data_IF_453181318469
#
_entry.id   IF_453181318469
#
_cell.length_a   1.000
_cell.length_b   1.000
_cell.length_c   1.000
_cell.angle_alpha   90.00
_cell.angle_beta   90.00
_cell.angle_gamma   90.00
#
_symmetry.space_group_name_H-M   'P 1'
#
loop_
_entity.id
_entity.type
_entity.pdbx_description
1 polymer ?
#
# COMPACT_ATOMS: atom_id res chain seq x y z
N UNK A 1 22.09 37.53 -23.04
CA UNK A 1 22.33 35.92 -23.12
C UNK A 1 20.97 35.43 -22.80
N UNK A 2 20.69 34.82 -23.77
CA UNK A 2 19.23 34.10 -23.72
C UNK A 2 19.61 32.70 -22.81
N UNK A 3 19.23 32.64 -21.39
CA UNK A 3 19.37 31.45 -20.81
C UNK A 3 18.31 30.47 -21.62
N UNK A 4 18.47 28.94 -22.02
CA UNK A 4 18.25 27.95 -22.22
C UNK A 4 16.88 27.49 -21.15
N UNK A 5 15.76 27.19 -21.64
CA UNK A 5 14.43 26.78 -20.74
C UNK A 5 14.95 25.14 -20.44
N UNK A 6 14.28 24.99 -19.38
CA UNK A 6 14.66 23.74 -18.90
C UNK A 6 14.02 22.57 -19.89
N UNK A 7 12.77 23.07 -20.41
CA UNK A 7 12.08 21.84 -21.45
C UNK A 7 13.71 21.39 -22.81
N UNK A 8 13.92 22.54 -23.11
CA UNK A 8 15.37 21.88 -24.43
C UNK A 8 16.20 20.98 -23.55
N UNK A 9 16.78 21.29 -22.03
CA UNK A 9 17.54 20.31 -21.40
C UNK A 9 17.15 18.82 -21.50
N UNK A 10 15.70 18.53 -21.47
CA UNK A 10 15.29 17.56 -20.97
C UNK A 10 14.98 16.59 -22.34
N UNK A 11 14.65 17.44 -23.71
CA UNK A 11 15.24 16.70 -25.16
C UNK A 11 16.44 16.27 -25.54
N UNK A 12 17.52 16.89 -24.95
CA UNK A 12 18.65 16.54 -25.47
C UNK A 12 19.46 15.24 -24.28
N UNK A 13 18.70 15.73 -23.28
CA UNK A 13 18.98 14.49 -22.39
C UNK A 13 18.45 12.84 -23.34
N UNK A 14 17.01 13.49 -23.61
CA UNK A 14 16.33 12.36 -24.43
C UNK A 14 16.88 11.67 -25.76
N UNK A 15 17.55 12.59 -26.32
CA UNK A 15 17.93 12.26 -27.65
C UNK A 15 19.58 11.59 -27.33
N UNK A 16 20.12 12.07 -26.27
CA UNK A 16 21.53 11.06 -26.41
C UNK A 16 21.71 9.75 -25.66
N UNK A 17 20.18 9.35 -25.28
CA UNK A 17 19.92 8.33 -24.55
C UNK A 17 19.80 7.51 -26.28
N UNK A 18 18.79 7.87 -26.97
CA UNK A 18 18.32 6.87 -28.05
C UNK A 18 19.27 6.32 -28.84
N UNK A 19 20.51 7.22 -28.89
CA UNK A 19 21.54 7.68 -29.99
C UNK A 19 22.36 6.12 -29.08
N UNK A 20 22.54 5.99 -28.01
CA UNK A 20 23.44 5.39 -27.14
C UNK A 20 22.78 3.79 -27.10
N UNK A 21 21.86 3.64 -27.04
CA UNK A 21 20.84 1.98 -27.26
C UNK A 21 20.89 1.41 -29.11
N UNK A 22 20.87 2.47 -29.69
CA UNK A 22 21.30 2.30 -31.31
C UNK A 22 22.74 1.78 -31.59
N UNK A 23 23.60 2.61 -30.65
CA UNK A 23 25.30 2.37 -30.93
C UNK A 23 25.30 0.45 -29.98
N UNK A 24 24.31 0.36 -29.22
CA UNK A 24 24.99 -0.69 -28.44
C UNK A 24 24.18 -2.21 -28.96
N UNK A 25 23.14 -1.97 -30.10
CA UNK A 25 22.40 -2.54 -30.58
C UNK A 25 22.88 -3.56 -31.89
N UNK A 26 23.74 -2.06 -32.53
CA UNK A 26 24.87 -2.41 -33.40
C UNK A 26 26.27 -3.24 -33.09
N UNK A 27 26.35 -2.93 -31.71
CA UNK A 27 28.01 -3.40 -31.80
C UNK A 27 27.25 -4.76 -31.14
N UNK A 28 26.03 -5.59 -30.91
CA UNK A 28 25.93 -6.47 -30.88
C UNK A 28 25.60 -7.26 -32.18
N UNK A 29 24.89 -6.97 -33.27
CA UNK A 29 24.87 -7.32 -34.26
C UNK A 29 26.39 -7.63 -35.09
N UNK A 30 27.14 -6.86 -34.66
CA UNK A 30 28.82 -7.13 -35.34
C UNK A 30 29.22 -8.17 -34.68
N UNK A 31 29.43 -8.64 -33.56
CA UNK A 31 29.71 -9.56 -32.74
C UNK A 31 29.26 -10.56 -32.99
N UNK A 32 27.62 -11.11 -33.14
CA UNK A 32 27.45 -12.11 -33.70
C UNK A 32 27.59 -12.52 -35.16
N UNK A 33 28.11 -11.54 -35.58
CA UNK A 33 28.25 -12.33 -37.73
C UNK A 33 29.87 -12.72 -37.33
N UNK A 34 30.40 -11.86 -36.83
CA UNK A 34 31.74 -12.18 -36.42
C UNK A 34 32.19 -13.51 -36.09
N UNK A 35 30.97 -14.46 -35.34
CA UNK A 35 31.47 -15.36 -34.03
C UNK A 35 30.82 -16.46 -35.63
N UNK A 36 29.78 -16.52 -36.31
CA UNK A 36 29.49 -16.85 -37.44
C UNK A 36 30.10 -17.52 -38.33
N UNK A 37 31.08 -16.22 -39.26
CA UNK A 37 32.50 -16.56 -39.73
C UNK A 37 33.63 -17.60 -39.06
N UNK A 38 33.62 -17.52 -38.02
CA UNK A 38 34.59 -18.23 -37.39
C UNK A 38 34.25 -19.54 -37.11
N UNK A 39 33.22 -20.18 -37.35
CA UNK A 39 32.96 -21.22 -37.16
C UNK A 39 32.53 -22.21 -38.23
N UNK A 40 33.09 -21.63 -39.49
CA UNK A 40 33.08 -22.52 -40.76
C UNK A 40 31.83 -23.32 -41.41
N UNK A 41 30.72 -22.99 -40.68
CA UNK A 41 29.22 -23.55 -41.62
C UNK A 41 29.18 -23.09 -43.16
N UNK A 42 29.50 -23.53 -44.06
CA UNK A 42 29.30 -23.41 -45.36
C UNK A 42 28.09 -24.00 -45.53
N UNK A 43 26.88 -22.91 -45.89
CA UNK A 43 25.72 -22.87 -45.98
C UNK A 43 25.71 -22.29 -47.31
N UNK A 44 24.52 -24.23 -48.44
CA UNK A 44 24.71 -24.01 -49.39
C UNK A 44 23.53 -22.79 -50.19
N UNK A 45 24.40 -21.82 -51.08
CA UNK A 45 23.15 -20.60 -51.32
C UNK A 45 22.24 -21.53 -52.45
N UNK A 46 21.00 -21.38 -51.63
CA UNK A 46 19.55 -21.76 -51.91
C UNK A 46 18.12 -22.37 -51.14
N UNK A 47 17.61 -21.52 -51.59
CA UNK A 47 16.14 -21.98 -50.34
C UNK A 47 16.37 -21.17 -48.94
N UNK A 48 16.72 -20.39 -48.54
CA UNK A 48 15.52 -19.70 -47.29
C UNK A 48 14.13 -19.45 -47.73
N UNK A 49 13.43 -21.02 -47.76
CA UNK A 49 11.96 -20.56 -47.95
C UNK A 49 11.82 -20.20 -46.29
N UNK A 50 11.13 -18.95 -46.11
CA UNK A 50 10.48 -18.35 -44.11
C UNK A 50 9.50 -18.96 -44.94
N UNK A 51 9.10 -20.02 -43.94
CA UNK A 51 7.83 -20.79 -43.70
C UNK A 51 7.27 -19.29 -43.09
N UNK A 52 6.11 -19.10 -43.47
CA UNK A 52 5.15 -18.18 -43.07
C UNK A 52 4.37 -18.71 -42.03
N UNK A 53 5.27 -18.22 -40.61
CA UNK A 53 4.41 -18.83 -39.33
C UNK A 53 5.22 -18.91 -37.79
N UNK A 54 6.35 -18.02 -38.17
CA UNK A 54 6.86 -17.36 -36.96
C UNK A 54 6.05 -16.36 -36.56
N UNK A 55 5.24 -16.10 -35.99
CA UNK A 55 4.55 -15.33 -35.58
C UNK A 55 5.43 -14.91 -34.08
N UNK A 56 5.98 -14.13 -33.81
CA UNK A 56 6.67 -13.72 -32.85
C UNK A 56 5.88 -13.24 -32.17
N UNK A 57 4.96 -13.54 -31.19
CA UNK A 57 4.52 -13.08 -30.18
C UNK A 57 5.29 -12.28 -29.17
N UNK A 58 5.68 -11.16 -29.93
CA UNK A 58 5.75 -10.01 -28.64
C UNK A 58 4.50 -10.00 -28.12
N UNK A 59 4.99 -11.05 -26.78
CA UNK A 59 3.90 -10.86 -25.69
C UNK A 59 3.93 -9.24 -25.32
N UNK A 60 3.13 -8.44 -25.54
CA UNK A 60 3.20 -7.25 -24.90
C UNK A 60 3.70 -6.71 -23.58
N UNK A 61 4.64 -6.75 -23.42
CA UNK A 61 5.52 -6.35 -22.11
C UNK A 61 4.08 -5.53 -21.38
N UNK A 62 3.13 -6.40 -20.62
CA UNK A 62 2.27 -5.82 -20.03
C UNK A 62 3.26 -4.49 -19.00
N UNK A 63 2.37 -3.26 -19.02
CA UNK A 63 2.95 -2.22 -18.41
C UNK A 63 2.35 -2.61 -17.33
N UNK A 64 3.41 -2.91 -16.07
CA UNK A 64 3.40 -3.30 -14.97
C UNK A 64 3.08 -1.61 -14.68
N UNK A 65 2.05 -1.69 -14.66
CA UNK A 65 1.63 0.36 -13.95
C UNK A 65 1.83 -0.34 -12.50
N UNK A 66 3.19 0.46 -11.73
CA UNK A 66 3.09 0.98 -10.53
C UNK A 66 2.43 2.18 -10.03
N UNK A 67 1.19 0.53 -9.16
CA UNK A 67 -0.17 1.67 -8.33
C UNK A 67 0.95 2.16 -7.38
N UNK A 68 1.29 3.33 -7.44
CA UNK A 68 1.96 3.94 -6.14
C UNK A 68 1.30 4.70 -5.14
N UNK A 69 -0.35 3.81 -4.67
CA UNK A 69 -1.14 4.52 -4.19
C UNK A 69 0.02 5.31 -3.14
N UNK A 70 -0.39 6.69 -2.69
CA UNK A 70 0.23 7.50 -1.65
C UNK A 70 -0.59 7.71 -0.96
N UNK A 71 -0.40 6.99 0.21
CA UNK A 71 -1.60 7.41 1.79
C UNK A 71 -0.99 8.49 2.31
N UNK A 72 -1.60 9.42 1.91
CA UNK A 72 -1.50 11.17 2.84
C UNK A 72 -2.29 10.98 3.79
N UNK A 73 -1.26 11.71 4.87
CA UNK A 73 -1.99 11.73 6.28
C UNK A 73 -3.01 12.72 6.51
N UNK A 74 -4.67 12.42 6.68
CA UNK A 74 -5.77 13.35 6.75
C UNK A 74 -5.56 14.58 7.63
N UNK A 75 -5.09 14.09 8.93
CA UNK A 75 -4.86 15.15 9.98
C UNK A 75 -3.04 15.22 10.75
N UNK A 76 -2.50 16.09 9.33
CA UNK A 76 -1.03 15.97 9.90
C UNK A 76 -0.70 16.92 11.38
N UNK A 77 0.10 15.97 12.22
CA UNK A 77 0.34 16.97 13.73
C UNK A 77 1.90 16.10 13.66
N UNK A 78 2.68 16.87 14.28
CA UNK A 78 3.95 16.53 14.94
C UNK A 78 3.93 14.90 15.81
N UNK A 79 4.67 14.06 15.35
CA UNK A 79 4.73 12.87 15.88
C UNK A 79 3.36 12.16 16.36
N UNK A 80 2.37 12.34 15.45
CA UNK A 80 1.25 11.61 15.31
C UNK A 80 1.75 9.93 15.25
N UNK A 81 2.37 10.01 14.51
CA UNK A 81 2.61 8.45 14.37
C UNK A 81 1.71 8.04 13.29
N UNK A 82 1.63 8.77 12.40
CA UNK A 82 0.55 8.39 11.26
C UNK A 82 1.50 7.13 10.61
N UNK A 83 0.99 5.77 9.60
CA UNK A 83 1.51 4.70 9.69
C UNK A 83 2.27 3.74 10.44
N UNK A 84 2.16 4.00 11.78
CA UNK A 84 2.71 2.90 12.63
C UNK A 84 2.34 1.39 12.57
N UNK A 85 0.93 1.47 12.34
CA UNK A 85 0.46 0.18 11.78
C UNK A 85 -0.48 0.34 10.29
N UNK A 86 -0.11 -0.76 9.63
CA UNK A 86 -0.48 -0.76 8.21
C UNK A 86 -0.80 -2.14 7.80
N UNK A 87 -2.75 -2.56 8.03
CA UNK A 87 -2.97 -3.80 7.47
C UNK A 87 -3.96 -3.59 6.28
N UNK A 88 -3.19 -4.57 5.21
CA UNK A 88 -3.92 -4.49 4.46
C UNK A 88 -4.95 -5.83 3.91
N UNK A 89 -6.51 -5.24 3.71
CA UNK A 89 -7.43 -6.34 3.89
C UNK A 89 -7.45 -6.71 2.16
N UNK A 90 -8.46 -8.33 2.60
CA UNK A 90 -8.59 -8.86 1.70
C UNK A 90 -9.88 -8.58 0.36
N UNK A 91 -10.13 -7.40 0.78
CA UNK A 91 -11.05 -6.00 -0.20
C UNK A 91 -9.82 -5.17 -1.27
N UNK A 92 -8.61 -5.28 -1.04
CA UNK A 92 -7.57 -4.61 -1.43
C UNK A 92 -7.33 -3.10 -0.68
N UNK A 93 -8.48 -2.36 0.26
CA UNK A 93 -8.07 -1.78 1.00
C UNK A 93 -7.59 -1.78 2.17
N UNK A 94 -6.68 -0.31 2.34
CA UNK A 94 -5.36 -0.62 3.38
C UNK A 94 -5.93 -0.07 4.69
N UNK A 95 -6.00 -0.33 6.40
CA UNK A 95 -6.48 0.21 7.19
C UNK A 95 -5.01 0.94 8.07
N UNK A 96 -4.61 1.85 8.34
CA UNK A 96 -3.40 2.67 9.13
C UNK A 96 -3.72 3.50 10.02
N UNK A 97 -3.03 3.38 11.03
CA UNK A 97 -3.61 3.94 12.52
C UNK A 97 -1.95 5.56 12.42
N UNK A 98 -2.73 6.18 13.34
CA UNK A 98 -1.92 7.37 13.40
C UNK A 98 -2.19 7.70 15.11
N UNK A 99 -1.95 7.02 16.32
CA UNK A 99 -1.95 6.73 17.27
C UNK A 99 -1.92 7.93 18.32
N UNK A 100 -1.42 9.45 17.64
CA UNK A 100 -1.17 10.61 18.21
C UNK A 100 -1.52 11.30 17.64
N UNK A 101 -2.53 10.95 16.68
CA UNK A 101 -3.37 12.34 15.90
C UNK A 101 -4.20 13.32 16.73
N UNK A 102 -4.25 14.83 16.49
CA UNK A 102 -4.94 15.24 17.11
C UNK A 102 -6.05 15.70 16.49
N UNK A 103 -7.00 15.13 16.61
CA UNK A 103 -8.12 14.91 15.97
C UNK A 103 -9.10 15.77 17.31
N UNK A 104 -9.76 16.76 17.58
CA UNK A 104 -10.64 17.08 18.68
C UNK A 104 -9.92 17.05 19.93
N UNK A 105 -9.00 17.04 20.18
CA UNK A 105 -7.52 16.92 21.40
C UNK A 105 -6.49 16.75 21.25
N UNK A 106 -5.54 16.95 22.17
CA UNK A 106 -4.22 16.16 21.90
C UNK A 106 -4.18 14.55 21.99
N UNK A 107 -3.16 14.18 20.78
CA UNK A 107 -3.03 12.80 21.23
C UNK A 107 -4.18 12.00 21.22
N UNK A 108 -5.31 12.52 20.96
CA UNK A 108 -6.41 11.33 20.78
C UNK A 108 -6.01 9.73 19.87
N UNK A 109 -5.74 10.30 18.97
CA UNK A 109 -5.46 8.91 18.08
C UNK A 109 -6.58 8.93 16.78
N UNK A 110 -6.16 7.90 15.89
CA UNK A 110 -7.13 7.80 14.44
C UNK A 110 -6.62 6.83 14.00
N UNK A 111 -7.62 5.98 13.47
CA UNK A 111 -7.43 4.97 12.36
C UNK A 111 -7.98 4.99 10.98
N UNK A 112 -7.23 4.68 9.86
CA UNK A 112 -7.88 5.43 8.51
C UNK A 112 -8.45 4.48 7.85
N UNK A 113 -9.18 4.27 7.36
CA UNK A 113 -9.46 3.38 5.65
C UNK A 113 -9.10 3.84 4.35
N UNK A 114 -8.16 3.46 3.86
CA UNK A 114 -8.12 4.21 2.42
C UNK A 114 -7.98 3.20 1.36
N UNK A 115 -8.53 3.62 -0.03
CA UNK A 115 -8.38 2.70 -0.87
C UNK A 115 -7.07 2.15 -1.08
N UNK A 116 -6.75 1.01 -1.53
CA UNK A 116 -5.79 0.57 -1.67
C UNK A 116 -4.73 1.06 -3.12
N UNK A 117 -5.63 0.66 -3.94
CA UNK A 117 -5.58 1.04 -5.51
C UNK A 117 -5.25 2.88 -6.02
N UNK A 118 -5.97 3.88 -4.71
CA UNK A 118 -6.19 5.06 -5.39
C UNK A 118 -5.12 5.93 -4.10
N UNK A 119 -5.15 5.80 -2.75
CA UNK A 119 -5.08 6.11 -2.09
C UNK A 119 -5.63 6.80 -1.33
N UNK A 120 -7.24 7.11 -1.84
CA UNK A 120 -8.02 7.66 -1.47
C UNK A 120 -8.23 7.82 0.14
N UNK A 121 -8.70 8.85 0.67
CA UNK A 121 -9.22 8.18 2.25
C UNK A 121 -10.96 7.25 2.06
N UNK A 122 -11.16 6.64 2.83
CA UNK A 122 -12.65 5.96 2.72
C UNK A 122 -13.15 6.32 3.87
N UNK A 123 -12.92 6.30 5.20
CA UNK A 123 -13.30 6.41 6.64
C UNK A 123 -12.34 6.76 7.15
N UNK A 124 -12.90 7.46 8.65
CA UNK A 124 -12.00 7.60 10.06
C UNK A 124 -12.68 7.32 10.95
N UNK A 125 -11.99 6.88 11.93
CA UNK A 125 -12.41 6.43 13.09
C UNK A 125 -11.62 7.44 14.36
N UNK A 126 -11.59 8.21 14.93
CA UNK A 126 -11.04 8.80 16.26
C UNK A 126 -11.30 8.48 18.00
N UNK A 127 -10.19 8.35 18.58
CA UNK A 127 -10.26 8.58 19.95
C UNK A 127 -11.02 9.69 20.88
N UNK A 128 -11.50 10.04 21.66
CA UNK A 128 -12.05 10.61 22.90
C UNK A 128 -11.62 11.20 23.41
N UNK A 129 -10.41 10.63 24.36
CA UNK A 129 -9.57 11.72 24.84
C UNK A 129 -7.53 11.40 24.52
N UNK A 130 -7.39 11.55 25.38
CA UNK A 130 -5.74 11.83 25.12
C UNK A 130 -5.38 10.53 25.45
N UNK A 131 -4.63 9.99 24.19
CA UNK A 131 -4.46 8.37 24.44
C UNK A 131 -4.98 7.17 24.21
N UNK A 132 -6.33 7.24 24.32
CA UNK A 132 -7.70 6.49 23.52
C UNK A 132 -6.91 5.34 22.76
N UNK A 133 -5.99 5.69 21.68
CA UNK A 133 -5.14 4.87 20.90
C UNK A 133 -3.85 4.42 20.87
N UNK A 134 -3.41 4.52 21.81
CA UNK A 134 -1.78 4.20 22.22
C UNK A 134 -1.67 3.22 22.27
N UNK A 135 -2.22 2.41 22.29
CA UNK A 135 -2.12 0.48 22.46
C UNK A 135 -3.04 0.08 21.20
N UNK A 136 -3.21 0.81 20.16
CA UNK A 136 -4.72 0.09 19.57
C UNK A 136 -4.03 -0.65 18.44
N UNK A 137 -4.85 -2.29 18.50
CA UNK A 137 -4.71 -3.10 17.70
C UNK A 137 -5.63 -3.04 16.40
N UNK A 138 -5.17 -3.75 15.53
CA UNK A 138 -6.22 -3.83 14.02
C UNK A 138 -5.87 -5.41 13.56
N UNK A 139 -6.90 -5.91 13.83
CA UNK A 139 -7.14 -7.49 13.59
C UNK A 139 -8.31 -7.39 12.14
N UNK A 140 -7.28 -8.21 11.22
CA UNK A 140 -8.56 -8.55 10.14
C UNK A 140 -9.03 -9.73 9.84
N UNK A 141 -10.26 -9.72 9.53
CA UNK A 141 -11.01 -10.77 9.04
C UNK A 141 -11.10 -11.44 8.13
N UNK A 142 -11.72 -13.07 8.13
CA UNK A 142 -11.89 -13.47 6.66
C UNK A 142 -12.24 -13.23 5.54
N UNK A 143 -14.01 -12.28 5.63
CA UNK A 143 -14.63 -11.98 5.00
C UNK A 143 -14.64 -10.76 4.62
N UNK A 144 -12.86 -9.81 5.04
CA UNK A 144 -12.44 -8.31 4.39
C UNK A 144 -12.78 -7.51 5.23
N UNK A 145 -13.65 -8.27 6.27
CA UNK A 145 -13.62 -6.83 7.51
C UNK A 145 -12.71 -6.25 8.40
N UNK A 146 -12.58 -5.69 9.71
CA UNK A 146 -11.39 -5.66 10.73
C UNK A 146 -12.35 -5.07 11.47
N UNK A 147 -11.56 -5.47 12.90
CA UNK A 147 -11.83 -4.86 14.03
C UNK A 147 -10.32 -4.10 14.78
N UNK A 148 -10.83 -3.20 15.37
CA UNK A 148 -10.10 -2.01 16.14
C UNK A 148 -10.01 -2.47 17.48
N UNK A 149 -9.08 -2.39 18.26
CA UNK A 149 -9.08 -3.02 19.46
C UNK A 149 -8.15 -1.56 19.99
N UNK A 150 -8.86 -0.63 20.67
CA UNK A 150 -8.58 0.01 21.68
C UNK A 150 -8.22 0.23 23.42
N UNK A 151 -7.61 -0.93 23.99
CA UNK A 151 -7.20 -1.13 25.38
C UNK A 151 -7.60 0.15 26.58
N UNK A 152 -6.78 0.97 26.03
CA UNK A 152 -6.40 2.23 26.54
C UNK A 152 -8.29 3.18 26.14
N UNK A 153 -8.92 2.80 25.74
CA UNK A 153 -10.12 3.97 25.53
C UNK A 153 -10.95 4.10 26.91
N UNK A 154 -11.39 5.55 26.66
CA UNK A 154 -12.06 5.68 28.21
C UNK A 154 -13.09 6.31 27.90
N UNK A 155 -14.14 5.45 28.98
CA UNK A 155 -15.62 5.63 28.52
C UNK A 155 -16.10 6.78 29.74
N UNK A 156 -15.84 7.94 29.29
CA UNK A 156 -16.37 9.24 30.53
C UNK A 156 -15.41 8.91 31.60
N UNK A 157 -15.43 8.66 32.40
CA UNK A 157 -15.06 8.08 33.83
C UNK A 157 -14.41 7.17 34.41
N UNK A 158 -14.78 6.44 33.45
CA UNK A 158 -13.89 5.33 33.60
C UNK A 158 -13.02 4.95 32.70
N UNK A 159 -11.42 5.16 33.13
CA UNK A 159 -10.62 5.71 32.62
C UNK A 159 -9.52 3.84 32.25
N UNK A 160 -9.36 3.43 30.92
CA UNK A 160 -8.76 2.34 30.42
C UNK A 160 -10.19 1.31 30.16
N UNK A 161 -11.14 1.87 29.81
CA UNK A 161 -12.22 0.93 29.85
C UNK A 161 -12.13 0.04 28.71
N UNK A 162 -12.09 0.49 27.33
CA UNK A 162 -11.32 -0.13 26.61
C UNK A 162 -12.57 -0.08 25.34
N UNK A 163 -12.33 -0.17 24.30
CA UNK A 163 -13.22 -0.54 23.29
C UNK A 163 -12.65 -1.77 22.23
N UNK A 164 -13.65 -2.04 21.64
CA UNK A 164 -13.82 -3.09 20.43
C UNK A 164 -14.73 -2.56 18.84
N UNK A 165 -14.15 -2.24 18.09
CA UNK A 165 -14.85 -1.38 17.04
C UNK A 165 -14.94 -2.00 15.93
N UNK A 166 -16.13 -2.70 15.14
CA UNK A 166 -15.64 -3.38 14.11
C UNK A 166 -16.39 -2.11 12.92
N UNK A 167 -14.83 -2.61 12.22
CA UNK A 167 -15.08 -2.24 10.63
C UNK A 167 -15.57 -2.94 9.31
N UNK A 168 -16.54 -2.13 8.56
CA UNK A 168 -16.59 -2.72 7.03
C UNK A 168 -14.97 -2.52 6.20
N UNK A 169 -14.61 -3.86 5.80
CA UNK A 169 -13.32 -3.26 4.74
C UNK A 169 -13.91 -2.76 3.61
N UNK A 170 -14.83 -2.80 3.22
CA UNK A 170 -15.22 -1.73 1.78
C UNK A 170 -15.55 -0.06 1.70
N UNK A 171 -16.47 0.23 3.28
CA UNK A 171 -16.68 1.89 3.66
C UNK A 171 -16.28 1.92 4.74
N UNK A 172 -15.47 1.22 5.77
CA UNK A 172 -14.98 1.23 7.10
C UNK A 172 -15.99 1.49 8.13
N UNK A 173 -15.57 2.22 8.63
CA UNK A 173 -16.72 2.64 10.04
C UNK A 173 -16.07 4.13 10.64
N UNK A 174 -16.76 5.09 10.97
CA UNK A 174 -16.84 6.85 11.28
C UNK A 174 -16.71 7.32 12.36
N UNK A 175 -16.49 8.28 12.57
CA UNK A 175 -16.64 9.02 13.64
C UNK A 175 -15.90 9.09 14.69
N UNK A 176 -16.53 9.08 16.34
CA UNK A 176 -15.55 8.87 17.28
C UNK A 176 -16.20 7.62 17.72
N UNK A 177 -15.54 7.25 18.49
CA UNK A 177 -15.40 5.57 19.46
C UNK A 177 -16.69 5.83 20.36
N UNK A 178 -17.66 4.67 20.65
CA UNK A 178 -18.59 5.39 21.66
C UNK A 178 -19.64 3.54 21.66
N UNK A 179 -20.45 3.91 22.61
CA UNK A 179 -20.99 2.90 22.56
C UNK A 179 -22.07 2.49 21.72
N UNK A 180 -21.95 3.35 20.57
CA UNK A 180 -23.21 3.35 19.99
C UNK A 180 -22.67 2.74 18.07
N UNK A 181 -21.61 2.66 18.28
CA UNK A 181 -20.13 2.03 17.27
C UNK A 181 -19.41 0.74 17.44
N UNK A 182 -19.23 0.72 18.70
CA UNK A 182 -17.91 -0.33 19.66
C UNK A 182 -18.85 -0.76 20.74
N UNK A 183 -18.10 -1.92 21.00
CA UNK A 183 -18.02 -2.66 22.36
C UNK A 183 -17.66 -2.57 23.59
N UNK A 184 -18.13 -1.85 24.16
CA UNK A 184 -17.63 -1.00 24.93
C UNK A 184 -17.02 -1.46 26.88
N UNK A 185 -15.67 -0.99 27.32
CA UNK A 185 -15.70 -1.47 29.04
C UNK A 185 -16.97 -0.34 29.93
N UNK A 186 -16.96 -0.76 30.82
CA UNK A 186 -18.26 0.35 31.70
C UNK A 186 -17.37 0.75 32.96
N UNK A 187 -16.45 -0.06 33.58
CA UNK A 187 -15.50 0.13 34.70
C UNK A 187 -13.79 0.25 34.28
N UNK A 188 -13.59 1.19 35.26
CA UNK A 188 -12.18 1.72 34.97
C UNK A 188 -11.26 0.37 35.24
N UNK A 189 -10.10 0.43 34.06
CA UNK A 189 -9.72 -0.70 33.74
C UNK A 189 -9.97 -2.34 33.22
N UNK A 190 -10.98 -2.29 32.95
CA UNK A 190 -12.11 -3.37 32.02
C UNK A 190 -10.88 -3.80 30.58
N UNK A 191 -10.21 -3.12 30.18
CA UNK A 191 -9.23 -2.90 29.01
C UNK A 191 -10.02 -4.29 28.16
N UNK A 192 -11.14 -3.58 27.89
CA UNK A 192 -12.20 -4.77 26.56
C UNK A 192 -11.38 -4.27 25.28
N UNK A 193 -10.82 -5.90 24.92
CA UNK A 193 -10.02 -6.08 23.73
C UNK A 193 -8.69 -6.35 24.54
N UNK A 194 -8.07 -6.14 25.86
CA UNK A 194 -6.76 -6.04 25.88
C UNK A 194 -6.28 -7.25 25.75
N UNK A 195 -6.83 -8.50 25.72
CA UNK A 195 -6.25 -9.65 25.61
C UNK A 195 -6.81 -10.27 23.90
N UNK A 196 -6.74 -9.71 23.30
CA UNK A 196 -7.37 -9.96 21.82
C UNK A 196 -6.12 -11.22 21.05
N UNK A 197 -5.24 -11.18 21.20
CA UNK A 197 -4.10 -11.84 20.48
C UNK A 197 -4.23 -13.08 21.45
N UNK A 198 -4.95 -13.32 22.33
CA UNK A 198 -4.75 -14.48 23.14
C UNK A 198 -6.52 -15.03 22.52
N UNK A 199 -6.94 -15.02 21.99
CA UNK A 199 -7.81 -16.20 21.24
C UNK A 199 -7.14 -17.35 20.91
N UNK A 200 -7.92 -18.36 20.91
CA UNK A 200 -6.67 -19.53 20.18
C UNK A 200 -7.56 -19.29 19.17
N UNK A 201 -6.11 -19.28 18.31
CA UNK A 201 -6.71 -19.46 16.54
C UNK A 201 -7.34 -20.62 16.19
N UNK A 202 -8.77 -20.62 16.24
CA UNK A 202 -9.64 -21.36 15.06
C UNK A 202 -8.17 -22.44 14.42
N UNK A 203 -7.82 -23.93 14.68
CA UNK A 203 -7.37 -24.17 13.46
C UNK A 203 -8.36 -24.96 12.70
N UNK A 204 -8.84 -24.16 11.72
CA UNK A 204 -9.28 -25.10 10.70
C UNK A 204 -9.15 -26.18 10.79
N UNK A 205 -10.03 -27.61 11.29
CA UNK A 205 -9.82 -28.95 10.83
C UNK A 205 -10.17 -29.04 9.37
N UNK A 206 -9.13 -29.27 8.62
CA UNK A 206 -8.42 -30.17 7.25
C UNK A 206 -9.61 -31.04 7.27
#
# INVERSE_FOLDING_TARGET
PRGWTPQIASRVKQMRSINWLKRFADQIRLRTRQRLKRRGCHFPAGQLQVEPGFHSHAESLEQRQLLTANFVDPNPSPNNGFGQTMVTLSTGNVVVTSPRADVGGTDTGAVYLFNGATGELVSSLFGSTTGDFAYTGIFKLANGNFVVVSPSWDNQLAVNAGAVTWGSGLIGVAGTVSSINSLVGTTTNDKVGGNFDQLPRIKTLS
#
